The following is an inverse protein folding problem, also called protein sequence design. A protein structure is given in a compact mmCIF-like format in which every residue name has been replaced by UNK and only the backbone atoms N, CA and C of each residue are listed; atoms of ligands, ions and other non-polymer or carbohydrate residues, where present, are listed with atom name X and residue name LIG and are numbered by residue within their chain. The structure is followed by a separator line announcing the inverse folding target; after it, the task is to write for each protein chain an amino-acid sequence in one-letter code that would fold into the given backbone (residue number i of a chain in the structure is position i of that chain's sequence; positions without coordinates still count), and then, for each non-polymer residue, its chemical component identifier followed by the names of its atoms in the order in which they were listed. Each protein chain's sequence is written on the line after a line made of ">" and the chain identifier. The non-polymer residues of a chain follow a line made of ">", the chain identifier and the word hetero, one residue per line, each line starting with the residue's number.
data_IF_561541955684
#
_entry.id   IF_561541955684
#
_cell.length_a   1.000
_cell.length_b   1.000
_cell.length_c   1.000
_cell.angle_alpha   90.00
_cell.angle_beta   90.00
_cell.angle_gamma   90.00
#
_symmetry.space_group_name_H-M   'P 1'
#
loop_
_entity.id
_entity.type
_entity.pdbx_description
1 polymer ?
#
# COMPACT_ATOMS: atom_id res chain seq x y z
N UNK A 1 -4.03 -11.81 8.29
CA UNK A 1 -4.82 -12.09 7.06
C UNK A 1 -5.98 -11.87 6.82
N UNK A 2 -6.73 -13.10 7.87
CA UNK A 2 -8.34 -13.25 7.71
C UNK A 2 -8.74 -11.68 8.34
N UNK A 3 -8.30 -10.98 9.47
CA UNK A 3 -9.33 -10.12 9.96
C UNK A 3 -9.57 -8.77 8.47
N UNK A 4 -7.90 -9.03 7.85
CA UNK A 4 -8.52 -7.74 6.98
C UNK A 4 -9.17 -8.26 5.52
N UNK A 5 -9.54 -9.31 5.52
CA UNK A 5 -10.15 -9.93 4.34
C UNK A 5 -11.59 -10.22 4.68
N UNK A 6 -11.91 -10.38 6.00
CA UNK A 6 -13.43 -10.23 6.58
C UNK A 6 -13.60 -8.92 6.95
N UNK A 7 -13.00 -7.95 7.20
CA UNK A 7 -12.82 -6.70 7.35
C UNK A 7 -14.13 -6.09 6.62
N UNK A 8 -13.98 -5.81 5.16
CA UNK A 8 -15.08 -5.39 4.43
C UNK A 8 -16.67 -6.43 4.36
N UNK A 9 -16.87 -7.51 4.89
CA UNK A 9 -17.98 -8.68 5.06
C UNK A 9 -18.77 -8.25 6.45
N UNK A 10 -17.96 -7.52 7.51
CA UNK A 10 -18.28 -7.18 8.44
C UNK A 10 -19.06 -5.95 8.54
N UNK A 11 -18.21 -4.84 8.14
CA UNK A 11 -18.21 -3.67 7.27
C UNK A 11 -19.73 -3.54 6.72
N UNK A 12 -19.99 -4.32 5.63
CA UNK A 12 -21.55 -4.39 4.84
C UNK A 12 -22.52 -4.26 5.81
N UNK A 13 -22.37 -5.19 7.12
CA UNK A 13 -23.36 -5.18 8.29
C UNK A 13 -23.98 -3.60 8.44
N UNK A 14 -22.82 -2.83 8.36
CA UNK A 14 -23.38 -1.82 9.18
C UNK A 14 -23.22 -0.41 7.96
N UNK A 15 -23.03 -0.42 7.12
CA UNK A 15 -22.54 0.83 6.41
C UNK A 15 -22.55 -0.21 4.42
N UNK A 16 -23.20 1.00 3.60
CA UNK A 16 -23.05 0.20 2.40
C UNK A 16 -21.18 0.57 2.13
N UNK A 17 -21.13 -0.06 1.26
CA UNK A 17 -19.48 0.28 0.41
C UNK A 17 -19.50 1.33 -0.22
N UNK A 18 -18.05 2.49 0.24
CA UNK A 18 -17.87 3.60 -0.91
C UNK A 18 -18.31 2.89 -2.54
N UNK A 19 -17.97 3.72 -3.45
CA UNK A 19 -18.41 3.98 -4.94
C UNK A 19 -16.66 3.50 -5.01
N UNK A 20 -16.13 2.21 -5.46
CA UNK A 20 -15.41 2.14 -6.03
C UNK A 20 -14.89 2.69 -7.06
N UNK A 21 -13.78 4.03 -7.46
CA UNK A 21 -13.06 4.09 -8.96
C UNK A 21 -12.03 3.71 -8.74
N UNK A 22 -12.04 2.70 -9.89
CA UNK A 22 -11.45 1.82 -10.73
C UNK A 22 -10.77 2.63 -11.29
N UNK A 23 -9.11 2.52 -11.94
CA UNK A 23 -9.10 2.88 -12.95
C UNK A 23 -9.33 2.74 -14.25
N UNK A 24 -9.66 3.12 -15.40
CA UNK A 24 -10.07 3.09 -16.72
C UNK A 24 -9.26 1.60 -17.64
N UNK A 25 -8.50 1.67 -16.95
CA UNK A 25 -7.22 0.51 -17.83
C UNK A 25 -6.83 -1.03 -16.58
N UNK A 26 -7.22 -1.97 -16.18
CA UNK A 26 -7.32 -2.92 -15.65
C UNK A 26 -5.64 -3.45 -15.69
N UNK A 27 -5.09 -2.93 -16.91
CA UNK A 27 -3.73 -3.46 -16.91
C UNK A 27 -2.37 -2.81 -15.97
N UNK A 28 -2.97 -1.47 -15.57
CA UNK A 28 -2.14 -0.62 -14.68
C UNK A 28 -2.36 -1.35 -13.53
N UNK A 29 -3.99 -1.90 -12.36
CA UNK A 29 -3.97 -2.35 -11.57
C UNK A 29 -2.99 -4.07 -11.36
N UNK A 30 -2.65 -4.47 -12.18
CA UNK A 30 -1.85 -6.10 -12.53
C UNK A 30 -0.18 -5.70 -12.63
N UNK A 31 -0.32 -4.16 -13.22
CA UNK A 31 1.57 -4.31 -13.43
C UNK A 31 1.59 -3.68 -11.90
N UNK A 32 0.74 -2.55 -11.34
CA UNK A 32 1.61 -1.98 -10.11
C UNK A 32 0.97 -3.01 -9.09
N UNK A 33 0.45 -4.02 -9.22
CA UNK A 33 0.42 -4.91 -7.82
C UNK A 33 1.67 -5.81 -7.88
N UNK A 34 1.98 -6.18 -9.20
CA UNK A 34 3.12 -6.95 -9.45
C UNK A 34 4.60 -6.19 -8.99
N UNK A 35 4.65 -5.29 -9.57
CA UNK A 35 5.65 -4.11 -8.83
C UNK A 35 5.88 -3.96 -7.43
N UNK A 36 4.24 -3.95 -6.82
CA UNK A 36 4.72 -3.70 -5.43
C UNK A 36 4.84 -4.97 -4.81
N UNK A 37 4.61 -5.95 -5.12
CA UNK A 37 4.87 -7.61 -4.75
C UNK A 37 6.15 -7.44 -4.40
N UNK A 38 7.04 -7.36 -5.83
CA UNK A 38 8.42 -7.90 -6.33
C UNK A 38 9.34 -6.62 -5.07
N UNK A 39 8.85 -5.61 -5.09
CA UNK A 39 9.05 -4.44 -4.18
C UNK A 39 9.08 -4.59 -2.72
N UNK A 40 8.23 -5.31 -2.60
CA UNK A 40 8.33 -5.95 -0.93
C UNK A 40 8.54 -6.86 -0.84
N UNK A 41 9.34 -7.88 -1.58
CA UNK A 41 9.87 -8.79 -1.57
C UNK A 41 11.74 -8.58 -1.42
N UNK A 42 11.73 -7.62 -2.18
CA UNK A 42 13.35 -7.21 -2.06
C UNK A 42 13.36 -6.12 -1.26
N UNK A 43 12.63 -5.53 -0.59
CA UNK A 43 12.61 -5.10 0.74
C UNK A 43 12.43 -5.39 2.07
N UNK A 44 12.88 -6.99 1.95
CA UNK A 44 12.63 -8.19 3.03
C UNK A 44 10.63 -8.21 3.87
N UNK A 45 10.17 -7.24 3.55
CA UNK A 45 9.04 -7.14 3.82
C UNK A 45 8.21 -6.29 3.56
N UNK A 46 6.69 -5.59 3.90
CA UNK A 46 5.72 -5.31 3.76
C UNK A 46 5.74 -3.78 4.58
N UNK A 47 5.26 -2.45 4.14
CA UNK A 47 5.25 -1.30 4.85
C UNK A 47 4.67 -1.39 6.41
N UNK A 48 3.46 -2.19 6.34
CA UNK A 48 2.66 -2.61 8.03
C UNK A 48 3.71 -3.10 8.62
N UNK A 49 4.56 -4.35 8.24
CA UNK A 49 5.70 -5.34 8.97
C UNK A 49 6.34 -4.46 9.64
N UNK A 50 7.48 -3.77 8.98
CA UNK A 50 8.68 -3.16 8.95
C UNK A 50 7.65 -1.51 9.67
N UNK A 51 6.58 -1.28 9.65
CA UNK A 51 6.14 -0.07 10.75
C UNK A 51 5.87 -0.77 11.50
N UNK A 52 4.76 -1.43 12.20
CA UNK A 52 4.30 -1.86 13.41
C UNK A 52 5.28 -2.99 13.82
N UNK A 53 5.78 -3.86 13.78
CA UNK A 53 6.87 -4.17 14.35
C UNK A 53 8.00 -4.14 14.30
N UNK A 54 9.09 -3.34 13.78
CA UNK A 54 10.14 -2.81 13.54
C UNK A 54 10.71 -1.63 14.14
N UNK A 55 9.08 -0.90 13.79
CA UNK A 55 9.66 0.69 14.37
C UNK A 55 9.21 0.55 15.62
N UNK A 56 8.57 -0.03 16.64
CA UNK A 56 8.55 -0.39 17.67
C UNK A 56 9.83 -0.94 18.49
N UNK A 57 10.68 -1.84 17.95
CA UNK A 57 12.11 -1.83 18.35
C UNK A 57 13.11 -0.80 18.38
N UNK A 58 13.01 0.69 17.63
CA UNK A 58 13.68 1.81 17.11
C UNK A 58 14.21 1.42 16.37
N UNK A 59 14.45 0.49 15.33
CA UNK A 59 15.30 0.27 14.66
C UNK A 59 15.11 1.47 13.55
N UNK A 60 16.62 2.09 13.17
CA UNK A 60 16.90 2.99 12.14
C UNK A 60 16.89 2.24 10.66
N UNK A 61 17.35 1.11 10.33
CA UNK A 61 17.02 0.97 9.84
C UNK A 61 15.58 0.32 8.97
N UNK A 62 14.78 0.39 9.89
CA UNK A 62 13.39 0.18 9.45
C UNK A 62 12.53 1.34 9.27
N UNK A 63 12.97 2.57 9.57
CA UNK A 63 12.47 3.39 9.25
C UNK A 63 13.07 4.33 8.58
N UNK A 64 14.41 3.88 7.55
CA UNK A 64 14.67 4.26 6.06
C UNK A 64 13.77 3.79 5.36
N UNK A 65 13.77 2.16 5.38
CA UNK A 65 12.78 1.73 4.51
C UNK A 65 11.50 2.19 4.49
N UNK A 66 10.72 2.08 5.75
CA UNK A 66 9.33 2.96 5.89
C UNK A 66 9.40 4.27 4.91
N UNK A 67 10.46 5.05 5.30
CA UNK A 67 10.39 6.09 4.63
C UNK A 67 10.49 6.19 3.16
N UNK A 68 11.75 5.56 2.86
CA UNK A 68 11.42 5.02 0.98
C UNK A 68 10.08 4.53 0.70
N UNK A 69 9.50 3.97 1.07
CA UNK A 69 8.21 3.43 0.21
C UNK A 69 7.41 4.38 0.86
N UNK A 70 7.11 5.04 1.74
CA UNK A 70 6.16 6.56 1.65
C UNK A 70 6.88 6.98 0.76
N UNK A 71 7.81 7.73 0.81
CA UNK A 71 8.14 8.90 -0.39
C UNK A 71 7.74 8.27 -1.54
N UNK A 72 8.11 7.06 -1.87
CA UNK A 72 7.96 7.23 -3.59
C UNK A 72 6.45 6.74 -3.45
N UNK A 73 5.51 6.65 -2.52
CA UNK A 73 4.08 6.06 -2.60
C UNK A 73 3.75 7.54 -2.87
N UNK A 74 3.84 8.43 -2.31
CA UNK A 74 3.68 10.22 -2.42
C UNK A 74 4.23 10.56 -3.70
N UNK A 75 5.29 10.65 -4.10
CA UNK A 75 5.90 10.66 -5.29
C UNK A 75 5.39 10.63 -6.69
N UNK A 76 4.75 8.69 -6.50
CA UNK A 76 3.71 8.18 -7.76
C UNK A 76 2.73 9.57 -8.01
N UNK A 77 2.09 9.42 -6.73
CA UNK A 77 0.90 9.93 -6.34
C UNK A 77 1.15 11.79 -7.48
N UNK A 78 2.05 11.94 -6.70
CA UNK A 78 2.64 13.76 -7.05
C UNK A 78 2.67 13.51 -8.85
N UNK A 79 3.34 12.68 -9.14
CA UNK A 79 3.73 12.54 -10.92
C UNK A 79 2.34 12.39 -11.24
N UNK A 80 1.53 11.08 -11.17
CA UNK A 80 0.54 11.02 -11.63
C UNK A 80 -1.26 12.19 -10.93
N UNK A 81 -0.34 12.93 -10.75
CA UNK A 81 -1.74 14.11 -10.44
C UNK A 81 -1.34 15.28 -10.88
N UNK A 82 0.07 15.33 -10.85
CA UNK A 82 0.44 17.06 -11.07
C UNK A 82 0.93 16.54 -13.11
N UNK A 83 1.69 15.73 -13.54
CA UNK A 83 2.39 15.64 -14.35
C UNK A 83 1.54 15.19 -15.19
N UNK A 84 0.57 13.97 -15.25
CA UNK A 84 -0.49 13.66 -16.05
C UNK A 84 -2.01 14.11 -16.41
N UNK A 85 -1.62 14.84 -15.20
CA UNK A 85 -3.45 15.09 -15.07
C UNK A 85 -3.28 16.49 -15.52
#
# INVERSE_FOLDING_TARGET
>A
MIGLLASPFIWQLFAPLPHIELPSNPRIIVLAGLLVGFGTRLGSGCTSGHGVCGLSRLSRRSLAATLTFIGFGALTVFVMRHVLN
#
